data_IF_944223635882
#
_entry.id   IF_944223635882
#
_cell.length_a   1.000
_cell.length_b   1.000
_cell.length_c   1.000
_cell.angle_alpha   90.00
_cell.angle_beta   90.00
_cell.angle_gamma   90.00
#
_symmetry.space_group_name_H-M   'P 1'
#
loop_
_entity.id
_entity.type
_entity.pdbx_description
1 polymer ?
#
# COMPACT_ATOMS: atom_id res chain seq x y z
N UNK A 1 20.86 14.80 4.82
CA UNK A 1 21.69 16.04 4.15
C UNK A 1 20.22 16.66 3.61
N UNK A 2 20.05 17.85 3.26
CA UNK A 2 18.28 18.60 3.82
C UNK A 2 17.88 18.14 2.53
N UNK A 3 18.33 17.90 1.13
CA UNK A 3 17.63 17.34 0.48
C UNK A 3 16.78 16.17 0.54
N UNK A 4 17.63 15.04 1.32
CA UNK A 4 17.62 14.02 1.46
C UNK A 4 16.32 13.50 2.68
N UNK A 5 16.64 14.45 3.49
CA UNK A 5 15.96 14.55 5.08
C UNK A 5 14.66 15.13 4.61
N UNK A 6 14.08 16.41 3.34
CA UNK A 6 12.78 16.61 3.04
C UNK A 6 12.45 15.47 2.20
N UNK A 7 12.86 14.55 1.66
CA UNK A 7 12.03 13.50 1.03
C UNK A 7 11.74 12.59 1.53
N UNK A 8 12.59 12.16 2.88
CA UNK A 8 12.11 11.39 4.02
C UNK A 8 10.87 12.04 4.46
N UNK A 9 10.83 13.09 4.95
CA UNK A 9 9.69 13.69 5.90
C UNK A 9 8.32 13.76 5.10
N UNK A 10 8.61 13.68 3.41
CA UNK A 10 7.20 13.41 2.19
C UNK A 10 6.32 12.33 2.77
N UNK A 11 7.84 11.42 2.64
CA UNK A 11 7.28 9.71 2.61
C UNK A 11 7.29 9.14 4.20
N UNK A 12 7.90 10.13 5.16
CA UNK A 12 6.85 9.65 6.07
C UNK A 12 5.65 10.35 6.21
N UNK A 13 5.13 11.55 5.84
CA UNK A 13 3.84 12.19 5.71
C UNK A 13 2.88 10.77 4.71
N UNK A 14 3.39 10.83 3.87
CA UNK A 14 2.50 9.85 2.64
C UNK A 14 2.25 8.74 3.19
N UNK A 15 3.02 7.69 4.16
CA UNK A 15 2.93 6.48 5.00
C UNK A 15 2.23 7.28 6.56
N UNK A 16 1.72 8.07 6.77
CA UNK A 16 1.15 8.38 7.86
C UNK A 16 -0.31 8.97 7.84
N UNK A 17 -1.32 8.32 9.50
CA UNK A 17 -2.70 8.77 9.72
C UNK A 17 -2.87 9.95 9.42
N UNK A 18 -2.30 10.77 9.08
CA UNK A 18 -2.63 12.48 9.34
C UNK A 18 -2.92 12.94 7.98
N UNK A 19 -2.27 11.99 7.08
CA UNK A 19 -2.84 12.37 5.38
C UNK A 19 -3.06 11.59 4.72
N UNK A 20 -4.48 11.47 4.49
CA UNK A 20 -5.33 10.08 4.03
C UNK A 20 -5.11 9.48 2.54
N UNK A 21 -4.23 9.75 1.90
CA UNK A 21 -3.68 9.33 0.31
C UNK A 21 -3.54 7.11 0.59
N UNK A 22 -2.50 7.73 1.24
CA UNK A 22 -2.69 6.22 1.91
C UNK A 22 -3.38 5.78 3.12
N UNK A 23 -4.05 4.72 3.23
CA UNK A 23 -4.63 4.16 4.57
C UNK A 23 -4.08 2.85 5.07
N UNK A 24 -3.91 2.73 6.58
CA UNK A 24 -3.45 1.44 7.33
C UNK A 24 -3.84 0.48 6.70
N UNK A 25 -3.56 -0.68 6.58
CA UNK A 25 -4.00 -2.50 6.02
C UNK A 25 -5.34 -2.29 7.33
N UNK A 26 -6.02 -3.40 7.15
CA UNK A 26 -7.18 -3.77 7.88
C UNK A 26 -6.59 -5.01 8.75
N UNK A 27 -5.58 -5.85 8.71
CA UNK A 27 -5.52 -6.30 9.75
C UNK A 27 -4.24 -5.73 10.67
N UNK A 28 -4.09 -4.35 10.62
CA UNK A 28 -3.60 -3.67 11.49
C UNK A 28 -4.12 -3.79 13.31
N UNK A 29 -5.70 -4.02 13.46
CA UNK A 29 -6.29 -4.45 13.88
C UNK A 29 -6.18 -5.61 14.80
N UNK A 30 -5.28 -5.97 14.10
CA UNK A 30 -5.16 -7.53 14.65
C UNK A 30 -3.61 -7.91 14.75
N UNK A 31 -2.78 -7.11 14.78
CA UNK A 31 -1.44 -6.95 14.99
C UNK A 31 -0.72 -8.05 13.87
N UNK A 32 -1.77 -8.50 12.47
CA UNK A 32 -1.18 -8.87 11.92
C UNK A 32 0.62 -8.64 11.38
N UNK A 33 0.92 -9.42 10.46
CA UNK A 33 2.40 -9.37 9.73
C UNK A 33 3.14 -8.21 9.30
N UNK A 34 2.13 -8.07 8.52
CA UNK A 34 1.87 -6.68 7.79
C UNK A 34 1.34 -4.75 8.53
N UNK A 35 0.78 -5.20 9.31
CA UNK A 35 -0.31 -4.70 10.23
C UNK A 35 0.09 -3.14 9.93
N UNK A 36 1.99 -2.55 10.17
CA UNK A 36 2.00 -1.01 10.30
C UNK A 36 2.07 -0.60 8.50
N UNK A 37 1.79 -1.76 7.65
CA UNK A 37 2.09 -0.74 6.32
C UNK A 37 0.42 -0.35 6.05
N UNK A 38 0.89 0.62 4.77
CA UNK A 38 -0.41 1.50 3.91
C UNK A 38 -0.54 0.88 2.58
N UNK A 39 -2.03 0.88 2.34
CA UNK A 39 -2.87 0.84 1.00
C UNK A 39 -3.06 2.20 0.40
N UNK A 40 -3.15 2.11 -1.21
CA UNK A 40 -3.72 3.11 -1.26
C UNK A 40 -5.00 3.46 -1.15
N UNK A 41 -5.57 4.51 -0.86
CA UNK A 41 -7.17 4.50 -0.14
C UNK A 41 -8.01 4.82 -1.28
N UNK A 42 -8.80 3.68 -1.97
CA UNK A 42 -9.90 3.64 -2.66
C UNK A 42 -10.63 4.90 -2.82
N UNK A 43 -10.86 5.82 -2.15
CA UNK A 43 -11.97 6.67 -2.12
C UNK A 43 -11.11 8.24 -2.74
N UNK A 44 -9.46 8.25 -3.18
CA UNK A 44 -9.13 9.30 -4.01
C UNK A 44 -9.01 9.15 -5.52
N UNK A 45 -10.40 8.43 -6.18
CA UNK A 45 -10.57 8.22 -7.41
C UNK A 45 -10.33 9.74 -8.54
N UNK A 46 -10.75 10.63 -7.59
CA UNK A 46 -10.69 12.14 -8.39
C UNK A 46 -9.49 12.46 -9.11
N UNK A 47 -9.32 12.93 -10.38
CA UNK A 47 -8.26 13.53 -10.92
C UNK A 47 -7.42 14.35 -10.03
N UNK A 48 -7.44 14.81 -9.02
CA UNK A 48 -7.23 15.80 -8.06
C UNK A 48 -6.23 14.09 -6.94
N UNK A 49 -7.13 13.43 -6.77
CA UNK A 49 -6.46 12.25 -6.18
C UNK A 49 -5.41 11.40 -6.79
N UNK A 50 -5.75 11.08 -8.36
CA UNK A 50 -5.02 10.60 -9.09
C UNK A 50 -3.74 11.25 -9.19
N UNK A 51 -3.46 12.49 -9.20
CA UNK A 51 -2.49 13.57 -9.54
C UNK A 51 -1.66 13.28 -8.29
N UNK A 52 -2.26 13.35 -6.72
CA UNK A 52 -1.33 13.09 -5.90
C UNK A 52 -0.42 11.73 -5.61
N UNK A 53 -1.56 10.47 -6.28
CA UNK A 53 -0.55 9.64 -6.49
C UNK A 53 0.42 9.62 -7.35
N UNK A 54 0.00 9.75 -8.66
CA UNK A 54 0.93 10.00 -10.16
C UNK A 54 2.31 10.83 -9.02
N UNK A 55 2.40 11.91 -8.10
CA UNK A 55 3.19 12.57 -7.79
C UNK A 55 3.95 11.95 -6.50
N UNK A 56 3.03 10.94 -5.44
CA UNK A 56 3.86 9.83 -4.69
C UNK A 56 4.66 8.88 -5.68
N UNK A 57 4.02 8.31 -6.64
CA UNK A 57 5.02 7.41 -7.71
C UNK A 57 6.39 8.11 -8.04
N UNK A 58 6.16 9.64 -8.83
CA UNK A 58 7.56 10.06 -9.29
C UNK A 58 8.74 10.46 -7.76
N UNK A 59 8.34 10.49 -6.55
CA UNK A 59 8.99 10.35 -5.59
C UNK A 59 9.37 8.90 -4.98
N UNK A 60 8.72 7.77 -5.09
CA UNK A 60 9.44 6.89 -5.42
C UNK A 60 10.09 6.20 -6.66
N UNK A 61 9.85 6.56 -7.68
CA UNK A 61 10.75 6.84 -8.94
C UNK A 61 12.50 6.98 -8.59
N UNK A 62 12.19 8.45 -7.70
CA UNK A 62 13.73 9.01 -7.05
C UNK A 62 14.13 8.61 -6.54
N UNK A 63 13.37 7.81 -5.21
CA UNK A 63 14.18 6.71 -4.50
C UNK A 63 15.04 5.98 -4.68
N UNK A 64 14.59 5.19 -5.75
CA UNK A 64 15.52 3.58 -6.64
C UNK A 64 16.28 4.58 -7.44
N UNK A 65 15.96 5.28 -8.18
CA UNK A 65 17.14 6.23 -9.20
C UNK A 65 18.27 6.34 -8.41
N UNK A 66 18.16 7.13 -7.35
CA UNK A 66 19.01 7.91 -6.77
C UNK A 66 19.50 6.80 -5.64
N UNK A 67 19.06 6.15 -5.32
CA UNK A 67 19.36 4.86 -4.45
C UNK A 67 19.17 5.68 -2.61
N UNK A 68 18.03 6.48 -2.83
CA UNK A 68 18.42 7.57 -1.61
C UNK A 68 17.50 6.80 -0.49
N UNK A 69 16.47 5.28 -0.41
CA UNK A 69 16.32 4.90 0.54
C UNK A 69 15.04 5.03 1.27
N UNK A 70 14.03 5.67 0.50
CA UNK A 70 13.27 6.60 1.45
C UNK A 70 12.27 5.63 1.95
N UNK A 71 11.29 5.97 3.34
CA UNK A 71 10.69 4.50 3.51
C UNK A 71 9.54 4.84 3.49
N UNK A 72 9.05 4.21 2.33
CA UNK A 72 7.78 3.67 1.66
C UNK A 72 7.93 2.37 2.29
N UNK A 73 6.68 2.48 2.94
CA UNK A 73 6.35 0.99 3.76
C UNK A 73 4.86 0.58 3.25
N UNK A 74 4.92 -0.35 2.21
CA UNK A 74 3.85 -0.84 1.41
C UNK A 74 3.80 -2.52 2.27
N UNK A 75 3.02 -3.46 1.63
CA UNK A 75 2.80 -4.49 2.04
C UNK A 75 3.41 -5.17 0.57
N UNK A 76 4.10 -6.63 0.54
CA UNK A 76 3.87 -7.68 -0.62
C UNK A 76 3.52 -7.10 -1.43
N UNK A 77 1.66 -7.63 -1.30
CA UNK A 77 0.83 -7.03 -2.16
C UNK A 77 1.11 -6.02 -3.09
N UNK A 78 1.16 -4.61 -2.45
CA UNK A 78 1.31 -3.55 -3.62
C UNK A 78 2.64 -3.68 -4.18
N UNK A 79 3.81 -3.98 -3.62
CA UNK A 79 4.95 -4.07 -4.46
C UNK A 79 4.10 -5.06 -5.70
N UNK A 80 3.96 -6.59 -5.40
CA UNK A 80 3.26 -7.46 -6.65
C UNK A 80 2.73 -6.56 -7.66
N UNK A 81 1.74 -5.64 -7.23
CA UNK A 81 0.99 -4.97 -8.19
C UNK A 81 1.49 -3.89 -8.87
N UNK A 82 2.59 -3.09 -8.29
CA UNK A 82 3.84 -2.18 -9.03
C UNK A 82 4.44 -2.73 -10.26
N UNK A 83 4.90 -4.02 -9.95
CA UNK A 83 5.64 -4.92 -11.09
C UNK A 83 5.21 -5.58 -11.92
N UNK A 84 3.76 -5.75 -11.76
CA UNK A 84 2.35 -6.29 -12.71
C UNK A 84 2.62 -8.08 -12.12
N UNK A 85 2.88 -7.97 -10.92
CA UNK A 85 2.70 -9.55 -10.94
C UNK A 85 1.42 -9.90 -10.35
N UNK A 86 0.75 -11.30 -10.50
CA UNK A 86 -0.76 -11.37 -10.40
C UNK A 86 -0.48 -11.50 -8.83
N UNK A 87 -1.52 -10.84 -8.63
CA UNK A 87 -1.80 -11.00 -6.92
C UNK A 87 -2.86 -12.11 -6.83
N UNK A 88 -2.75 -13.10 -5.66
CA UNK A 88 -3.12 -14.14 -5.14
C UNK A 88 -3.98 -14.08 -3.73
N UNK A 89 -5.10 -15.07 -3.38
CA UNK A 89 -5.96 -14.90 -2.40
C UNK A 89 -5.02 -14.65 -1.05
N UNK A 90 -3.95 -15.72 -1.32
CA UNK A 90 -2.84 -15.57 0.10
C UNK A 90 -2.60 -13.98 0.48
N UNK A 91 -2.17 -13.44 -0.87
CA UNK A 91 -1.73 -12.02 -0.60
C UNK A 91 -2.49 -10.94 0.17
N UNK A 92 -4.15 -11.31 -0.16
CA UNK A 92 -4.95 -10.69 0.38
C UNK A 92 -4.98 -11.26 2.03
N UNK A 93 -5.02 -12.42 2.33
CA UNK A 93 -5.17 -12.38 3.29
C UNK A 93 -4.12 -12.20 4.28
N UNK A 94 -3.04 -11.87 3.89
CA UNK A 94 -1.86 -11.35 4.49
C UNK A 94 -2.07 -9.57 5.03
N UNK A 95 -2.65 -9.45 4.50
CA UNK A 95 -3.29 -7.99 4.74
C UNK A 95 -4.47 -7.48 5.34
N UNK A 96 -5.61 -9.00 4.83
CA UNK A 96 -7.54 -8.54 5.73
C UNK A 96 -7.85 -9.73 5.51
N UNK A 97 -7.12 -10.76 6.61
CA UNK A 97 -7.70 -12.20 6.64
C UNK A 97 -9.26 -12.44 6.32
N UNK A 98 -10.17 -10.82 6.93
CA UNK A 98 -11.69 -11.77 6.99
C UNK A 98 -12.28 -11.47 5.61
N UNK A 99 -11.70 -10.41 4.56
CA UNK A 99 -11.80 -10.45 3.16
C UNK A 99 -11.33 -11.66 2.51
N UNK A 100 -10.13 -12.24 2.96
CA UNK A 100 -9.72 -13.79 2.53
C UNK A 100 -10.51 -15.08 2.10
N UNK A 101 -10.82 -14.84 4.10
CA UNK A 101 -11.56 -16.19 3.97
C UNK A 101 -13.12 -16.05 3.46
N UNK A 102 -13.78 -15.17 3.47
CA UNK A 102 -14.72 -14.50 2.36
C UNK A 102 -14.51 -14.94 1.29
N UNK A 103 -13.67 -14.58 0.41
CA UNK A 103 -13.23 -15.38 -1.00
C UNK A 103 -13.48 -16.93 -1.19
N UNK A 104 -12.70 -17.09 -0.23
CA UNK A 104 -12.44 -18.97 -0.39
C UNK A 104 -13.67 -19.24 0.15
N UNK A 105 -14.86 -19.51 0.85
CA UNK A 105 -16.13 -19.74 1.24
C UNK A 105 -17.04 -19.79 0.13
N UNK A 106 -17.13 -18.64 -0.31
CA UNK A 106 -17.21 -18.04 -1.64
C UNK A 106 -17.22 -18.83 -3.31
N UNK A 107 -15.69 -19.09 -3.26
CA UNK A 107 -15.69 -20.11 -4.28
C UNK A 107 -16.37 -21.44 -3.89
N UNK A 108 -16.22 -22.16 -2.57
CA UNK A 108 -16.87 -23.41 -2.27
C UNK A 108 -17.96 -23.59 -2.78
N UNK A 109 -18.51 -22.79 -2.21
CA UNK A 109 -20.43 -22.38 -2.23
C UNK A 109 -20.98 -22.34 -3.84
N UNK A 110 -19.74 -21.99 -4.93
CA UNK A 110 -20.04 -21.70 -6.28
C UNK A 110 -19.58 -23.44 -6.64
N UNK A 111 -19.14 -24.50 -6.27
CA UNK A 111 -18.59 -25.25 -7.09
C UNK A 111 -19.66 -26.52 -6.64
N UNK A 112 -20.51 -26.53 -5.65
CA UNK A 112 -21.93 -26.98 -5.18
C UNK A 112 -22.83 -26.53 -6.31
#
# INVERSE_FOLDING_TARGET
GIYRDSLTRVTEEICSTDFNLFIPVPNRRDHGTYGETFMPNPRHASTRGLAMFEFAGKIMGISMRQKADLPFIFPPLLWKLLVGQPATVADLEDIDGDAGRLIISAREAKSE
#
